data_IF_637872541964
#
_entry.id   IF_637872541964
#
_cell.length_a   1.000
_cell.length_b   1.000
_cell.length_c   1.000
_cell.angle_alpha   90.00
_cell.angle_beta   90.00
_cell.angle_gamma   90.00
#
_symmetry.space_group_name_H-M   'P 1'
#
loop_
_entity.id
_entity.type
_entity.pdbx_description
1 polymer ?
#
# COMPACT_ATOMS: atom_id res chain seq x y z
N UNK A 1 -7.20 8.95 -22.62
CA UNK A 1 -8.64 8.34 -22.18
C UNK A 1 -7.98 8.83 -20.04
N UNK A 2 -8.13 10.44 -19.82
CA UNK A 2 -8.00 10.45 -18.90
C UNK A 2 -8.40 9.47 -17.29
N UNK A 3 -9.43 8.75 -17.57
CA UNK A 3 -9.75 7.99 -16.42
C UNK A 3 -8.63 7.40 -15.74
N UNK A 4 -7.50 6.78 -16.54
CA UNK A 4 -7.00 5.71 -15.86
C UNK A 4 -6.08 6.42 -14.91
N UNK A 5 -5.17 7.67 -15.52
CA UNK A 5 -4.17 9.03 -14.87
C UNK A 5 -4.91 9.25 -13.74
N UNK A 6 -6.41 9.55 -13.90
CA UNK A 6 -7.61 10.24 -12.74
C UNK A 6 -7.26 9.07 -11.18
N UNK A 7 -8.13 7.77 -11.98
CA UNK A 7 -7.71 6.69 -10.90
C UNK A 7 -6.40 6.36 -10.29
N UNK A 8 -5.32 6.26 -10.67
CA UNK A 8 -4.20 6.30 -10.30
C UNK A 8 -3.82 7.28 -9.29
N UNK A 9 -4.31 8.82 -9.27
CA UNK A 9 -4.36 9.77 -8.59
C UNK A 9 -5.42 9.52 -7.09
N UNK A 10 -6.03 9.50 -7.58
CA UNK A 10 -7.35 8.73 -6.33
C UNK A 10 -7.22 7.66 -5.34
N UNK A 11 -6.23 6.58 -5.97
CA UNK A 11 -5.62 5.43 -5.20
C UNK A 11 -4.72 6.27 -4.42
N UNK A 12 -3.80 6.52 -5.04
CA UNK A 12 -2.35 7.25 -4.53
C UNK A 12 -3.01 8.06 -3.15
N UNK A 13 -3.63 9.00 -3.39
CA UNK A 13 -4.65 9.88 -2.08
C UNK A 13 -4.94 9.07 -1.52
N UNK A 14 -5.82 8.42 -1.52
CA UNK A 14 -6.34 7.38 -0.40
C UNK A 14 -5.58 6.53 -0.03
N UNK A 15 -4.37 6.17 -0.19
CA UNK A 15 -3.60 5.20 0.22
C UNK A 15 -2.76 5.90 1.42
N UNK A 16 -2.10 7.19 0.46
CA UNK A 16 -1.80 7.98 1.11
C UNK A 16 -2.43 8.56 3.11
N UNK A 17 -3.96 9.03 2.94
CA UNK A 17 -4.39 9.48 3.52
C UNK A 17 -4.42 7.99 4.82
N UNK A 18 -4.76 6.52 4.08
CA UNK A 18 -4.52 5.62 5.39
C UNK A 18 -3.05 5.54 5.74
N UNK A 19 -2.13 5.69 5.35
CA UNK A 19 -0.96 5.82 5.69
C UNK A 19 -1.22 6.47 6.47
N UNK A 20 -1.16 7.95 6.40
CA UNK A 20 -0.86 9.14 7.49
C UNK A 20 -1.81 8.89 9.00
N UNK A 21 -3.19 8.34 8.44
CA UNK A 21 -4.28 7.63 9.53
C UNK A 21 -3.62 6.53 10.43
N UNK A 22 -2.74 6.05 10.19
CA UNK A 22 -2.05 4.77 10.76
C UNK A 22 -1.32 5.13 11.69
N UNK A 23 -0.48 6.99 11.53
CA UNK A 23 0.34 7.12 12.32
C UNK A 23 -0.65 7.87 13.65
N UNK A 24 -1.69 7.92 13.66
CA UNK A 24 -2.39 8.59 14.15
C UNK A 24 -3.52 8.29 15.08
N UNK A 25 -3.76 6.52 14.66
CA UNK A 25 -4.27 5.65 15.51
C UNK A 25 -3.82 5.10 16.44
N UNK A 26 -4.14 4.50 17.76
CA UNK A 26 -3.17 3.78 18.88
C UNK A 26 -3.90 2.26 18.56
N UNK A 27 -4.80 1.83 18.05
CA UNK A 27 -5.53 0.65 18.00
C UNK A 27 -5.19 -0.29 17.02
N UNK A 28 -4.95 0.37 16.00
CA UNK A 28 -5.28 -0.66 14.78
C UNK A 28 -4.02 -0.43 13.64
N UNK A 29 -3.08 0.38 13.77
CA UNK A 29 -2.00 0.85 13.31
C UNK A 29 -1.31 -0.04 11.80
N UNK A 30 -1.02 -1.33 12.19
CA UNK A 30 -0.88 -2.12 10.99
C UNK A 30 -1.64 -2.54 9.64
N UNK A 31 -3.32 -2.68 10.12
CA UNK A 31 -4.04 -3.08 9.53
C UNK A 31 -4.36 -2.20 8.72
N UNK A 32 -4.63 -0.85 8.87
CA UNK A 32 -4.62 0.59 8.26
C UNK A 32 -3.09 0.81 7.45
N UNK A 33 -1.95 0.64 8.11
CA UNK A 33 -1.26 0.80 7.19
C UNK A 33 -1.08 -0.04 6.07
N UNK A 34 -1.58 -1.48 6.21
CA UNK A 34 -1.25 -2.39 4.97
C UNK A 34 -2.31 -2.01 4.38
N UNK A 35 -3.50 -1.37 4.28
CA UNK A 35 -4.62 -1.08 3.68
C UNK A 35 -3.77 0.21 2.83
N UNK A 36 -3.51 1.28 3.70
CA UNK A 36 -2.98 2.25 3.07
C UNK A 36 -1.59 2.03 2.14
N UNK A 37 -0.63 0.78 2.13
CA UNK A 37 0.15 0.46 1.26
C UNK A 37 -0.45 -0.16 -0.15
N UNK A 38 -1.28 -1.16 -0.04
CA UNK A 38 -2.32 -1.88 -0.86
C UNK A 38 -3.12 -0.85 -1.96
N UNK A 39 -3.65 0.30 -1.62
CA UNK A 39 -4.55 1.22 -2.40
C UNK A 39 -2.97 2.43 -3.07
N UNK A 40 -2.15 2.56 -2.26
CA UNK A 40 -0.61 3.07 -3.11
C UNK A 40 -0.12 2.15 -3.92
N UNK A 41 0.31 1.23 -3.97
CA UNK A 41 0.54 0.44 -4.71
C UNK A 41 -0.53 -0.31 -6.00
N UNK A 42 -1.60 -0.02 -5.89
CA UNK A 42 -2.75 -0.09 -6.97
C UNK A 42 -2.87 1.49 -7.63
N UNK A 43 -2.80 2.49 -6.93
CA UNK A 43 -2.40 3.31 -7.81
C UNK A 43 -1.20 3.15 -9.00
N UNK A 44 -0.08 2.64 -8.13
CA UNK A 44 1.20 2.91 -9.08
C UNK A 44 1.08 1.38 -10.04
N UNK A 45 0.44 0.67 -9.78
CA UNK A 45 -0.20 -0.27 -10.46
C UNK A 45 -0.99 0.22 -12.25
N UNK A 46 -1.72 1.06 -11.55
CA UNK A 46 -3.30 1.73 -12.49
C UNK A 46 -1.86 2.69 -13.64
N UNK A 47 -1.14 3.68 -12.95
CA UNK A 47 0.07 4.47 -13.49
C UNK A 47 0.73 3.84 -14.27
N UNK A 48 1.28 2.55 -14.36
CA UNK A 48 1.31 2.03 -15.38
C UNK A 48 0.51 1.51 -16.78
N UNK A 49 -0.69 1.10 -16.38
CA UNK A 49 -1.34 0.84 -17.20
C UNK A 49 -2.16 2.16 -17.85
N UNK A 50 -1.83 3.22 -17.31
CA UNK A 50 -2.22 4.42 -18.02
C UNK A 50 -0.98 4.68 -18.90
N UNK A 51 0.26 4.47 -18.62
CA UNK A 51 1.82 4.28 -19.22
C UNK A 51 1.75 3.63 -20.89
N UNK A 52 0.72 2.04 -20.35
CA UNK A 52 1.04 1.06 -21.75
C UNK A 52 -0.47 1.15 -22.40
N UNK A 53 -1.50 2.28 -21.59
CA UNK A 53 -2.32 2.38 -22.64
C UNK A 53 -2.11 3.89 -23.27
N UNK A 54 -1.11 4.64 -23.56
CA UNK A 54 -0.80 5.79 -24.39
C UNK A 54 -1.41 6.82 -24.06
N UNK A 55 -2.01 6.43 -22.78
CA UNK A 55 -2.53 7.92 -21.62
C UNK A 55 -1.75 9.36 -21.80
N UNK A 56 -2.38 10.34 -22.18
CA UNK A 56 -1.29 11.71 -21.78
C UNK A 56 -1.32 12.49 -21.06
N UNK A 57 -2.33 12.02 -19.69
CA UNK A 57 -2.36 12.48 -18.75
C UNK A 57 -1.22 12.65 -17.44
N UNK A 58 -0.55 13.29 -17.00
CA UNK A 58 0.51 13.55 -16.42
C UNK A 58 0.11 12.94 -14.84
N UNK A 59 -1.18 13.04 -14.25
CA UNK A 59 -1.28 13.02 -13.15
C UNK A 59 -0.71 11.38 -12.81
N UNK A 60 -0.76 10.22 -13.75
CA UNK A 60 0.35 9.21 -13.50
C UNK A 60 1.34 9.24 -13.01
N UNK A 61 2.01 10.42 -13.52
CA UNK A 61 3.69 10.48 -12.53
C UNK A 61 3.50 10.92 -11.09
N UNK A 62 1.89 12.22 -10.72
CA UNK A 62 2.15 12.18 -9.78
C UNK A 62 1.52 11.36 -8.82
N UNK A 63 0.57 10.24 -8.94
CA UNK A 63 0.89 8.80 -8.48
C UNK A 63 1.82 8.04 -7.88
N UNK A 64 3.06 8.06 -8.78
CA UNK A 64 4.47 7.62 -8.77
C UNK A 64 4.88 8.55 -7.64
N UNK A 65 5.35 10.00 -7.73
CA UNK A 65 5.71 10.52 -7.16
C UNK A 65 5.28 9.97 -5.49
N UNK A 66 3.54 10.25 -5.47
CA UNK A 66 3.66 10.30 -4.21
C UNK A 66 3.37 8.78 -3.39
N UNK A 67 3.49 7.50 -3.98
CA UNK A 67 4.26 6.57 -3.48
C UNK A 67 5.75 6.38 -2.88
N UNK A 68 6.54 6.87 -3.66
CA UNK A 68 7.96 7.03 -3.52
C UNK A 68 7.88 7.89 -2.30
N UNK A 69 7.45 9.22 -2.24
CA UNK A 69 7.64 10.61 -1.19
C UNK A 69 6.76 10.17 0.05
N UNK A 70 5.27 8.88 0.04
CA UNK A 70 4.93 8.61 0.99
C UNK A 70 5.84 7.47 2.04
N UNK A 71 6.43 6.74 1.37
CA UNK A 71 7.50 5.68 1.41
C UNK A 71 8.62 6.40 2.51
N UNK A 72 8.91 6.83 1.33
CA UNK A 72 10.69 7.80 1.95
C UNK A 72 9.99 8.61 3.39
N UNK A 73 9.02 9.29 3.48
CA UNK A 73 8.32 9.84 4.89
C UNK A 73 8.42 8.60 5.82
N UNK A 74 7.85 7.80 5.64
CA UNK A 74 7.62 6.76 6.69
C UNK A 74 8.83 5.98 7.07
N UNK A 75 9.69 5.44 6.11
CA UNK A 75 11.56 5.38 7.04
C UNK A 75 11.78 6.43 7.73
N UNK A 76 11.65 7.78 7.30
CA UNK A 76 12.42 8.85 7.93
C UNK A 76 11.64 8.96 9.30
N UNK A 77 10.55 8.35 9.41
CA UNK A 77 9.55 9.42 10.86
C UNK A 77 9.78 7.63 11.59
N UNK A 78 9.32 6.41 11.16
CA UNK A 78 9.45 5.33 11.97
C UNK A 78 9.80 3.88 10.78
N UNK A 79 11.24 3.71 10.94
CA UNK A 79 11.79 3.22 10.29
C UNK A 79 11.57 1.43 10.15
N UNK A 80 11.14 1.11 11.53
CA UNK A 80 10.83 -0.33 11.72
C UNK A 80 9.10 -0.32 11.50
N UNK A 81 8.20 0.72 11.28
CA UNK A 81 7.34 0.24 10.76
C UNK A 81 6.57 -0.90 10.10
N UNK A 82 7.75 -0.71 8.67
CA UNK A 82 7.66 -2.15 8.02
C UNK A 82 8.20 -3.57 8.65
N UNK A 83 8.88 -3.70 9.21
CA UNK A 83 9.15 -4.72 10.53
C UNK A 83 8.52 -4.98 11.17
N UNK A 84 7.46 -4.12 11.44
CA UNK A 84 6.24 -4.29 12.51
C UNK A 84 5.13 -4.97 11.81
N UNK A 85 4.65 -3.99 10.53
CA UNK A 85 3.55 -4.78 9.49
C UNK A 85 4.42 -6.49 9.67
N UNK A 86 5.42 -6.71 9.50
CA UNK A 86 5.71 -7.80 8.57
C UNK A 86 5.62 -9.14 9.51
N UNK A 87 5.77 -8.45 10.86
CA UNK A 87 5.96 -9.51 12.22
C UNK A 87 3.95 -9.55 12.71
N UNK A 88 3.49 -8.67 12.06
CA UNK A 88 2.24 -8.84 12.32
C UNK A 88 1.37 -9.75 11.31
N UNK A 89 1.81 -9.37 10.24
CA UNK A 89 1.44 -10.54 8.83
C UNK A 89 1.13 -11.62 9.34
N UNK A 90 3.00 -12.08 9.72
CA UNK A 90 3.57 -13.58 10.16
C UNK A 90 2.81 -14.06 11.29
N UNK A 91 1.80 -12.98 12.63
CA UNK A 91 1.15 -13.31 13.08
C UNK A 91 -0.01 -13.83 13.44
N UNK A 92 -0.60 -13.71 11.89
CA UNK A 92 -1.70 -13.58 11.91
C UNK A 92 -2.79 -15.10 11.90
N UNK A 93 -3.67 -15.17 12.40
CA UNK A 93 -4.31 -16.42 12.89
C UNK A 93 -4.66 -17.53 11.47
N UNK A 94 -4.99 -16.67 10.18
CA UNK A 94 -4.17 -17.00 8.67
C UNK A 94 -3.38 -17.85 8.36
N UNK A 95 -2.10 -17.44 8.67
CA UNK A 95 -0.75 -17.97 8.50
C UNK A 95 -0.63 -19.65 9.39
N UNK A 96 -1.15 -19.00 11.13
CA UNK A 96 -1.34 -20.72 11.61
C UNK A 96 -2.22 -21.64 11.25
N UNK A 97 -3.59 -21.23 10.77
CA UNK A 97 -4.58 -22.07 9.79
C UNK A 97 -3.52 -22.68 8.02
N UNK A 98 -3.25 -22.06 7.57
CA UNK A 98 -2.06 -22.18 6.46
C UNK A 98 -1.37 -23.24 6.80
N UNK A 99 -0.45 -22.89 7.80
CA UNK A 99 0.68 -23.93 8.34
C UNK A 99 0.37 -25.25 8.58
N UNK A 100 -0.97 -25.34 9.35
CA UNK A 100 -1.52 -26.77 9.76
C UNK A 100 -2.51 -27.34 8.49
N UNK A 101 -3.08 -26.70 7.19
CA UNK A 101 -3.33 -27.39 6.42
C UNK A 101 -2.69 -28.16 5.52
N UNK A 102 -1.46 -27.30 5.90
CA UNK A 102 0.41 -28.05 4.75
C UNK A 102 0.81 -28.31 5.72
N UNK A 103 0.83 -28.24 6.65
CA UNK A 103 1.88 -29.54 7.78
C UNK A 103 0.60 -30.63 8.49
N UNK A 104 -0.24 -30.65 8.51
CA UNK A 104 -1.26 -32.04 8.46
C UNK A 104 -1.29 -32.86 7.41
N UNK A 105 -0.56 -32.72 6.29
CA UNK A 105 -0.94 -33.18 5.44
C UNK A 105 1.17 -34.57 4.81
N UNK A 106 1.15 -35.42 6.47
CA UNK A 106 2.04 -36.32 6.90
C UNK A 106 1.45 -37.38 7.09
#
# INVERSE_FOLDING_TARGET
MQIYSLSSFVFSLIGAMFVGLSFVLENFVEYVFALGLVFLGAGVLVSVGALRNGDTGWLKWLAVAIFFGVLLLVVLVEPFHFVRLLVWVKNWPVFEMLERMFAGKG
#
